data_IF_321688000523
#
_entry.id   IF_321688000523
#
_cell.length_a   1.000
_cell.length_b   1.000
_cell.length_c   1.000
_cell.angle_alpha   90.00
_cell.angle_beta   90.00
_cell.angle_gamma   90.00
#
_symmetry.space_group_name_H-M   'P 1'
#
loop_
_entity.id
_entity.type
_entity.pdbx_description
1 polymer ?
#
# COMPACT_ATOMS: atom_id res chain seq x y z
N UNK A 1 22.65 9.45 -8.48
CA UNK A 1 22.60 10.31 -7.58
C UNK A 1 21.60 11.46 -8.07
N UNK A 2 20.57 11.61 -6.82
CA UNK A 2 19.38 12.38 -7.10
C UNK A 2 19.87 13.76 -6.26
N UNK A 3 19.47 14.55 -7.08
CA UNK A 3 20.11 16.26 -6.51
C UNK A 3 19.17 16.77 -5.57
N UNK A 4 19.59 17.97 -4.49
CA UNK A 4 18.32 18.32 -3.96
C UNK A 4 17.30 19.35 -4.50
N UNK A 5 15.97 19.37 -4.22
CA UNK A 5 15.05 20.28 -5.33
C UNK A 5 14.48 21.01 -4.39
N UNK A 6 14.46 21.29 -3.01
CA UNK A 6 13.67 22.01 -2.03
C UNK A 6 14.81 23.05 -1.54
N UNK A 7 14.68 24.22 -1.13
CA UNK A 7 15.32 25.05 -0.98
C UNK A 7 15.39 24.44 0.47
N UNK A 8 15.64 24.23 1.09
CA UNK A 8 16.02 23.27 2.46
C UNK A 8 17.01 22.56 2.33
N UNK A 9 16.24 21.66 1.33
CA UNK A 9 17.24 20.69 0.99
C UNK A 9 18.64 21.29 0.08
N UNK A 10 18.67 22.25 -0.77
CA UNK A 10 19.67 22.80 -1.16
C UNK A 10 20.29 23.71 -0.41
N UNK A 11 19.94 24.25 0.71
CA UNK A 11 20.89 25.04 1.89
C UNK A 11 21.30 23.95 2.64
N UNK A 12 20.98 22.47 3.10
CA UNK A 12 21.25 21.38 3.95
C UNK A 12 22.61 21.15 3.37
N UNK A 13 22.23 20.62 2.01
CA UNK A 13 23.33 20.55 1.47
C UNK A 13 24.40 21.19 0.95
N UNK A 14 24.37 23.02 1.12
CA UNK A 14 25.29 23.83 0.75
C UNK A 14 26.00 24.01 2.32
N UNK A 15 25.17 23.99 3.36
CA UNK A 15 25.91 23.79 4.48
C UNK A 15 26.59 23.20 5.22
N UNK A 16 26.38 21.69 4.93
CA UNK A 16 26.59 20.06 5.46
C UNK A 16 27.00 18.98 4.58
N UNK A 17 27.07 19.63 3.46
CA UNK A 17 27.14 18.13 2.57
C UNK A 17 26.14 17.18 2.61
N UNK A 18 25.18 17.57 2.89
CA UNK A 18 24.42 16.21 4.00
C UNK A 18 23.08 16.00 2.37
N UNK A 19 23.36 14.86 1.66
CA UNK A 19 22.17 14.53 0.90
C UNK A 19 20.71 14.25 1.52
N UNK A 20 19.57 14.47 0.72
CA UNK A 20 18.33 14.04 1.25
C UNK A 20 18.60 12.35 1.50
N UNK A 21 17.77 12.40 2.71
CA UNK A 21 17.90 10.93 3.21
C UNK A 21 16.41 10.31 2.58
N UNK A 22 16.90 9.13 1.43
CA UNK A 22 15.54 8.17 1.19
C UNK A 22 15.41 7.25 1.93
N UNK A 23 13.87 6.86 2.26
CA UNK A 23 13.67 5.77 3.13
C UNK A 23 12.45 4.77 2.39
N UNK A 24 12.49 4.17 2.11
CA UNK A 24 11.21 2.88 1.72
C UNK A 24 10.10 3.30 2.29
N UNK A 25 8.80 3.56 1.50
CA UNK A 25 7.43 3.77 2.27
C UNK A 25 7.09 2.45 3.54
N UNK A 26 6.66 3.02 4.95
CA UNK A 26 6.38 2.29 5.66
C UNK A 26 5.31 1.13 5.10
N UNK A 27 5.87 -0.43 5.59
CA UNK A 27 4.83 -1.17 5.03
C UNK A 27 3.63 -1.46 6.16
N UNK A 28 2.46 -1.66 5.29
CA UNK A 28 1.12 -1.97 5.98
C UNK A 28 0.43 -3.33 5.58
N UNK A 29 0.00 -4.17 6.80
CA UNK A 29 -0.63 -5.17 6.28
C UNK A 29 -1.41 -5.43 5.58
N UNK A 30 -2.00 -4.07 4.71
CA UNK A 30 -3.16 -4.34 3.71
C UNK A 30 -2.12 -3.91 2.42
N UNK A 31 -1.30 -3.28 2.15
CA UNK A 31 -0.05 -3.23 1.43
C UNK A 31 0.88 -4.48 1.09
N UNK A 32 1.25 -5.35 1.92
CA UNK A 32 2.03 -6.58 2.18
C UNK A 32 0.92 -7.60 1.31
N UNK A 33 -0.39 -7.25 2.05
CA UNK A 33 -1.13 -8.39 1.22
C UNK A 33 -1.82 -8.28 -0.42
N UNK A 34 -1.30 -7.41 -0.73
CA UNK A 34 -1.85 -6.82 -2.22
C UNK A 34 -0.34 -6.73 -2.79
N UNK A 35 0.63 -6.65 -2.37
CA UNK A 35 1.95 -6.89 -3.25
C UNK A 35 2.49 -8.48 -3.34
N UNK A 36 1.91 -9.41 -2.19
CA UNK A 36 1.64 -10.81 -2.75
C UNK A 36 0.96 -11.17 -3.57
N UNK A 37 -0.14 -10.80 -3.90
CA UNK A 37 -1.29 -10.64 -5.41
C UNK A 37 -0.43 -10.39 -6.45
N UNK A 38 -0.72 -11.15 -7.49
CA UNK A 38 0.35 -11.30 -8.91
C UNK A 38 -0.75 -10.09 -9.53
N UNK A 39 0.12 -9.21 -10.17
CA UNK A 39 -0.06 -8.42 -11.04
C UNK A 39 -1.72 -8.33 -11.60
N UNK A 40 -1.52 -9.82 -12.21
CA UNK A 40 -2.86 -9.46 -13.05
C UNK A 40 -4.07 -9.67 -12.71
N UNK A 41 -3.87 -10.47 -11.38
CA UNK A 41 -5.03 -11.11 -10.01
C UNK A 41 -5.67 -9.47 -9.71
N UNK A 42 -4.73 -8.50 -9.24
CA UNK A 42 -5.08 -7.22 -9.01
C UNK A 42 -6.06 -6.77 -9.26
N UNK A 43 -5.84 -6.58 -11.06
CA UNK A 43 -6.58 -5.26 -12.04
C UNK A 43 -7.70 -6.28 -12.19
N UNK A 44 -8.31 -7.34 -11.49
CA UNK A 44 -9.40 -8.31 -11.41
C UNK A 44 -9.95 -8.10 -10.64
N UNK A 45 -9.28 -7.40 -9.62
CA UNK A 45 -9.59 -6.60 -7.72
C UNK A 45 -10.55 -5.50 -7.94
N UNK A 46 -11.53 -5.15 -8.34
CA UNK A 46 -12.67 -4.14 -8.81
C UNK A 46 -13.33 -3.46 -7.63
N UNK A 47 -13.24 -2.05 -7.43
CA UNK A 47 -13.71 -1.19 -7.05
C UNK A 47 -13.68 -1.64 -4.86
N UNK A 48 -12.32 -1.56 -4.60
CA UNK A 48 -12.07 -1.64 -2.73
C UNK A 48 -12.55 -0.09 -2.10
N UNK A 49 -13.58 -0.44 -1.05
CA UNK A 49 -13.58 0.43 -0.21
C UNK A 49 -12.98 0.32 1.19
N UNK A 50 -11.79 1.22 1.14
CA UNK A 50 -11.10 1.04 2.50
C UNK A 50 -11.83 1.42 3.90
N UNK A 51 -12.24 0.47 4.82
CA UNK A 51 -12.35 0.55 5.78
C UNK A 51 -11.44 0.40 7.40
N UNK A 52 -11.99 0.54 8.09
CA UNK A 52 -11.29 -0.19 9.59
C UNK A 52 -10.92 -1.46 9.68
N UNK A 53 -11.51 -2.48 9.18
CA UNK A 53 -10.81 -3.83 9.04
C UNK A 53 -9.76 -3.90 8.39
N UNK A 54 -9.51 -2.74 7.51
CA UNK A 54 -8.43 -3.47 6.67
C UNK A 54 -7.25 -2.13 6.77
N UNK A 55 -7.56 -1.36 8.63
CA UNK A 55 -6.42 -0.69 9.17
C UNK A 55 -6.26 0.92 8.74
N UNK A 56 -7.24 1.02 7.92
CA UNK A 56 -7.94 2.74 7.85
C UNK A 56 -8.99 3.01 8.03
N UNK A 57 -8.80 4.42 8.69
CA UNK A 57 -10.01 5.28 9.52
C UNK A 57 -10.62 5.71 8.47
N UNK A 58 -10.40 5.61 7.49
CA UNK A 58 -11.06 6.21 6.26
C UNK A 58 -12.16 5.30 4.89
N UNK A 59 -13.10 6.05 4.15
CA UNK A 59 -14.35 5.24 3.31
C UNK A 59 -13.52 5.59 1.77
N UNK A 60 -12.39 5.49 1.56
CA UNK A 60 -12.08 6.04 0.32
C UNK A 60 -12.09 4.55 -0.23
N UNK A 61 -12.38 4.77 -1.66
CA UNK A 61 -12.94 3.85 -2.98
C UNK A 61 -11.91 3.78 -3.91
N UNK A 62 -11.34 2.78 -3.98
CA UNK A 62 -10.51 2.58 -5.08
C UNK A 62 -11.01 2.08 -6.45
N UNK A 63 -10.56 1.78 -7.73
CA UNK A 63 -11.58 1.10 -8.70
C UNK A 63 -10.82 -0.45 -8.87
N UNK A 64 -9.51 -0.49 -8.49
CA UNK A 64 -8.75 -1.91 -8.51
C UNK A 64 -7.83 -1.43 -7.39
N UNK A 65 -7.70 -3.01 -7.33
CA UNK A 65 -5.87 -2.97 -6.15
C UNK A 65 -5.21 -1.94 -6.40
N UNK A 66 -4.59 -2.74 -7.91
CA UNK A 66 -3.60 -1.61 -7.63
C UNK A 66 -3.17 -0.22 -7.80
N UNK A 67 -4.73 0.48 -8.43
CA UNK A 67 -4.46 1.84 -8.17
C UNK A 67 -4.34 2.04 -5.93
N UNK A 68 -4.76 1.48 -5.51
CA UNK A 68 -4.75 1.25 -3.96
C UNK A 68 -3.83 1.24 -3.33
N UNK A 69 -2.79 0.13 -3.81
CA UNK A 69 -0.92 -0.26 -4.04
C UNK A 69 -0.42 0.35 -3.99
N UNK A 70 -1.11 1.46 -5.18
CA UNK A 70 0.15 2.83 -5.56
C UNK A 70 -0.19 3.62 -4.39
N UNK A 71 -1.13 3.85 -4.11
CA UNK A 71 -1.86 4.79 -3.05
C UNK A 71 -1.01 4.78 -1.97
N UNK A 72 -1.12 3.61 -1.45
CA UNK A 72 -0.41 2.93 -0.14
C UNK A 72 1.46 2.85 -0.42
N UNK A 73 1.71 3.99 -1.53
CA UNK A 73 3.52 3.76 -1.90
C UNK A 73 4.33 2.93 -2.31
N UNK A 74 3.44 1.85 -2.71
CA UNK A 74 4.48 0.97 -3.73
C UNK A 74 5.02 1.80 -4.55
N UNK A 75 5.99 1.03 -4.87
CA UNK A 75 7.50 1.30 -5.23
C UNK A 75 7.61 3.15 -4.92
N UNK A 76 7.45 3.82 -4.06
CA UNK A 76 7.88 5.18 -4.14
C UNK A 76 9.09 5.07 -3.22
N UNK A 77 9.73 6.44 -2.64
CA UNK A 77 10.59 6.32 -2.03
C UNK A 77 10.32 7.53 -1.12
N UNK A 78 10.13 8.03 0.26
CA UNK A 78 10.29 9.23 1.20
C UNK A 78 11.04 9.48 1.29
N UNK A 79 11.19 10.86 0.76
CA UNK A 79 12.28 12.20 0.74
C UNK A 79 12.00 12.71 2.30
N UNK A 80 13.46 12.85 2.77
CA UNK A 80 13.15 13.43 4.57
C UNK A 80 11.92 13.33 5.24
N UNK A 81 11.45 11.89 5.41
CA UNK A 81 10.76 11.29 5.86
C UNK A 81 9.24 12.21 5.87
N UNK A 82 8.79 12.68 4.86
CA UNK A 82 8.11 13.20 4.63
C UNK A 82 6.84 12.19 4.69
N UNK A 83 5.30 12.77 5.36
CA UNK A 83 4.13 12.11 5.40
C UNK A 83 3.58 11.46 4.10
N UNK A 84 3.30 10.35 3.70
CA UNK A 84 2.17 9.99 2.60
C UNK A 84 0.81 10.10 2.95
N UNK A 85 -0.12 10.39 2.17
CA UNK A 85 -1.11 10.59 1.93
C UNK A 85 -1.95 9.68 3.31
N UNK A 86 -1.72 8.42 2.98
CA UNK A 86 -2.01 7.05 3.76
C UNK A 86 -1.89 7.14 4.83
N UNK A 87 -1.00 7.85 5.64
CA UNK A 87 -0.37 7.66 6.91
C UNK A 87 -1.57 8.62 7.52
N UNK A 88 -1.60 9.19 7.76
CA UNK A 88 -2.74 10.36 8.06
C UNK A 88 -4.20 9.65 8.61
N UNK A 89 -4.41 8.50 7.39
CA UNK A 89 -5.76 7.68 7.53
C UNK A 89 -5.43 6.01 7.95
N UNK A 90 -4.46 5.99 8.63
CA UNK A 90 -3.85 4.57 8.53
C UNK A 90 -4.16 4.42 10.39
N UNK A 91 -4.55 3.57 10.56
CA UNK A 91 -4.99 2.51 12.04
C UNK A 91 -3.92 1.69 12.42
N UNK A 92 -3.24 1.80 13.24
CA UNK A 92 -1.87 0.96 13.92
C UNK A 92 -2.50 0.04 14.74
N UNK A 93 -3.43 0.02 15.04
CA UNK A 93 -4.04 -1.35 15.69
C UNK A 93 -4.35 -2.82 15.23
N UNK A 94 -4.43 -2.28 13.75
CA UNK A 94 -4.82 -3.92 13.16
C UNK A 94 -3.47 -3.85 12.25
N UNK A 95 -2.93 -5.20 12.84
CA UNK A 95 -1.52 -6.06 12.70
C UNK A 95 -2.10 -7.25 11.76
N UNK A 96 -2.80 -7.74 10.97
CA UNK A 96 -3.15 -8.43 10.17
C UNK A 96 -4.76 -8.26 9.51
N UNK A 97 -4.07 -8.47 7.79
CA UNK A 97 -5.03 -7.94 6.87
C UNK A 97 -5.44 -9.39 6.16
N UNK A 98 -6.29 -9.81 5.95
CA UNK A 98 -6.87 -11.65 5.29
C UNK A 98 -7.22 -11.33 3.93
N UNK A 99 -7.24 -12.17 3.17
CA UNK A 99 -7.90 -12.35 1.30
C UNK A 99 -9.04 -12.21 1.89
N UNK A 100 -10.12 -12.85 2.87
CA UNK A 100 -11.59 -13.17 3.37
C UNK A 100 -11.96 -11.51 3.85
N UNK A 101 -10.94 -10.92 4.83
CA UNK A 101 -10.92 -9.49 5.38
C UNK A 101 -11.51 -8.30 3.84
N UNK A 102 -10.51 -8.38 2.91
CA UNK A 102 -10.22 -7.51 1.43
C UNK A 102 -11.37 -7.77 0.65
N UNK A 103 -11.98 -9.10 0.54
CA UNK A 103 -13.23 -9.68 -0.38
C UNK A 103 -15.21 -9.12 0.28
N UNK A 104 -14.44 -9.05 1.74
CA UNK A 104 -15.55 -8.17 2.20
C UNK A 104 -15.85 -6.49 1.89
N UNK A 105 -14.55 -6.24 1.92
CA UNK A 105 -14.18 -4.59 1.64
C UNK A 105 -14.54 -4.23 -0.48
N UNK A 106 -14.64 -5.16 -1.05
CA UNK A 106 -15.14 -4.93 -2.35
C UNK A 106 -16.76 -4.86 -2.56
N UNK A 107 -16.64 -4.03 -3.44
CA UNK A 107 -17.95 -3.59 -3.56
C UNK A 107 -19.28 -4.47 -4.69
N UNK A 108 -17.93 -5.16 -5.16
CA UNK A 108 -18.49 -6.33 -6.17
C UNK A 108 -17.65 -7.42 -5.42
N UNK A 109 -18.11 -8.22 -4.25
CA UNK A 109 -17.35 -9.54 -4.18
C UNK A 109 -16.96 -10.22 -5.48
N UNK A 110 -15.54 -11.18 -4.85
CA UNK A 110 -14.97 -12.14 -5.71
C UNK A 110 -15.57 -13.23 -6.07
N UNK A 111 -15.51 -13.61 -7.50
CA UNK A 111 -16.34 -15.00 -7.44
C UNK A 111 -15.33 -16.47 -7.29
N UNK A 112 -16.25 -17.37 -6.46
CA UNK A 112 -15.30 -18.84 -5.83
C UNK A 112 -14.14 -18.85 -6.82
N UNK A 113 -14.46 -19.24 -7.90
CA UNK A 113 -13.13 -19.30 -8.98
C UNK A 113 -11.99 -18.81 -8.47
N UNK A 114 -12.29 -16.79 -8.81
CA UNK A 114 -10.80 -16.13 -8.19
C UNK A 114 -10.16 -15.85 -6.69
N UNK A 115 -11.77 -16.06 -5.87
CA UNK A 115 -11.18 -16.27 -4.50
C UNK A 115 -9.99 -17.78 -3.97
N UNK A 116 -10.81 -18.50 -4.28
CA UNK A 116 -9.24 -19.82 -4.25
C UNK A 116 -8.20 -19.74 -5.30
N UNK A 117 -8.69 -19.20 -6.80
CA UNK A 117 -6.78 -19.23 -7.19
C UNK A 117 -5.95 -18.32 -6.58
N UNK A 118 -6.68 -16.97 -6.03
CA UNK A 118 -5.37 -16.21 -5.43
C UNK A 118 -5.66 -16.66 -4.16
N UNK A 119 -6.31 -17.39 -3.36
CA UNK A 119 -5.94 -18.36 -2.13
C UNK A 119 -4.93 -18.96 -2.42
N UNK A 120 -4.85 -20.08 -3.51
CA UNK A 120 -4.11 -20.59 -3.78
C UNK A 120 -2.52 -20.42 -4.18
N UNK A 121 -2.46 -19.08 -4.74
CA UNK A 121 -1.18 -18.51 -5.66
C UNK A 121 -0.60 -17.67 -3.87
N UNK A 122 -1.47 -17.37 -2.76
CA UNK A 122 -0.98 -16.78 -1.34
C UNK A 122 -0.21 -17.73 -0.63
N UNK A 123 -1.13 -19.34 -0.76
CA UNK A 123 -0.58 -20.40 0.44
C UNK A 123 0.76 -20.61 -0.33
N UNK A 124 0.88 -20.97 -1.66
CA UNK A 124 2.02 -21.25 -2.52
C UNK A 124 3.38 -20.03 -1.73
N UNK A 125 3.11 -18.87 -2.13
CA UNK A 125 3.99 -17.93 -1.26
C UNK A 125 4.34 -17.43 0.27
N UNK A 126 3.81 -18.66 1.17
CA UNK A 126 3.95 -18.76 2.54
C UNK A 126 2.97 -17.77 3.41
N UNK A 127 1.76 -16.83 1.98
CA UNK A 127 1.23 -15.62 3.08
C UNK A 127 0.24 -16.27 3.77
N UNK A 128 -0.75 -16.78 4.00
CA UNK A 128 -1.69 -17.82 4.46
C UNK A 128 -1.25 -18.96 5.35
#
# INVERSE_FOLDING_TARGET
MRYPKTAKEIMDFQLHGRLPKESPTPETPLRALLAAIYPRDRSRLGAIQLGPELGFNCRLVFDNAEQLLRWLGHNQTVRNNAPLAYQSHQDSRVSKVTLAMLNKHLVKPMDDKTFKDISHSLKRQGFL
#
